data_IF_746874067796
#
_entry.id   IF_746874067796
#
_cell.length_a   1.000
_cell.length_b   1.000
_cell.length_c   1.000
_cell.angle_alpha   90.00
_cell.angle_beta   90.00
_cell.angle_gamma   90.00
#
_symmetry.space_group_name_H-M   'P 1'
#
loop_
_entity.id
_entity.type
_entity.pdbx_description
1 polymer ?
#
# COMPACT_ATOMS: atom_id res chain seq x y z
N UNK A 1 -0.65 -80.73 -9.97
CA UNK A 1 0.62 -80.13 -10.63
C UNK A 1 0.32 -78.32 -9.90
N UNK A 2 0.96 -78.43 -8.50
CA UNK A 2 0.35 -77.52 -7.41
C UNK A 2 1.09 -75.98 -7.85
N UNK A 3 0.66 -74.72 -8.34
CA UNK A 3 1.02 -73.93 -8.04
C UNK A 3 0.42 -72.77 -6.83
N UNK A 4 1.17 -72.88 -5.54
CA UNK A 4 0.57 -72.01 -4.62
C UNK A 4 1.51 -70.88 -4.67
N UNK A 5 0.10 -70.03 -4.72
CA UNK A 5 0.58 -68.42 -4.16
C UNK A 5 1.19 -68.01 -2.81
N UNK A 6 2.07 -67.54 -3.18
CA UNK A 6 3.57 -66.97 -1.97
C UNK A 6 2.82 -65.39 -1.77
N UNK A 7 2.37 -65.52 -1.09
CA UNK A 7 2.31 -64.02 -0.10
C UNK A 7 3.42 -63.74 0.16
N UNK A 8 4.26 -63.02 0.08
CA UNK A 8 5.62 -62.19 1.02
C UNK A 8 4.88 -60.82 1.64
N UNK A 9 4.34 -60.97 3.05
CA UNK A 9 4.10 -60.27 3.71
C UNK A 9 5.38 -59.42 4.38
N UNK A 10 5.87 -58.02 4.01
CA UNK A 10 6.61 -57.26 3.99
C UNK A 10 6.23 -55.87 5.21
N UNK A 11 6.75 -56.85 6.62
CA UNK A 11 7.14 -56.07 7.37
C UNK A 11 7.77 -54.79 7.65
N UNK A 12 7.64 -53.22 6.96
CA UNK A 12 8.59 -52.34 6.85
C UNK A 12 8.18 -51.64 8.28
N UNK A 13 9.22 -52.29 9.81
CA UNK A 13 9.49 -51.18 10.61
C UNK A 13 10.13 -50.33 10.18
N UNK A 14 9.45 -49.15 10.75
CA UNK A 14 10.11 -47.77 10.83
C UNK A 14 9.84 -46.81 11.69
N UNK A 15 10.69 -46.36 12.69
CA UNK A 15 10.54 -46.05 13.96
C UNK A 15 9.55 -45.13 14.52
N UNK A 16 9.52 -45.23 15.81
CA UNK A 16 8.28 -44.05 16.53
C UNK A 16 9.97 -43.12 16.76
N UNK A 17 10.37 -41.47 16.10
CA UNK A 17 10.93 -40.93 16.76
C UNK A 17 10.05 -39.44 17.59
N UNK A 18 10.31 -39.99 18.73
CA UNK A 18 9.20 -38.90 20.07
C UNK A 18 9.84 -37.27 19.64
N UNK A 19 9.15 -36.19 18.79
CA UNK A 19 9.60 -35.21 18.93
C UNK A 19 8.95 -34.50 20.32
N UNK A 20 10.18 -34.75 21.21
CA UNK A 20 9.98 -33.95 22.33
C UNK A 20 8.77 -32.44 21.82
N UNK A 21 8.37 -32.15 22.97
CA UNK A 21 7.33 -30.42 22.32
C UNK A 21 8.49 -29.46 22.61
N UNK A 22 8.11 -28.92 21.69
CA UNK A 22 8.50 -27.54 21.45
C UNK A 22 7.57 -26.92 22.59
N UNK A 23 7.59 -25.55 23.70
CA UNK A 23 7.33 -25.15 24.43
C UNK A 23 5.98 -23.69 23.69
N UNK A 24 4.81 -24.09 24.40
CA UNK A 24 4.19 -22.45 23.68
C UNK A 24 4.32 -21.52 24.62
N UNK A 25 4.30 -20.20 23.43
CA UNK A 25 4.78 -18.76 23.97
C UNK A 25 3.53 -18.78 24.99
N UNK A 26 3.74 -18.54 26.16
CA UNK A 26 3.62 -18.14 27.53
C UNK A 26 2.38 -16.76 27.42
N UNK A 27 1.11 -16.82 27.08
CA UNK A 27 0.59 -15.40 27.21
C UNK A 27 0.35 -15.26 28.75
N UNK A 28 0.34 -14.21 28.90
CA UNK A 28 0.96 -13.12 30.37
C UNK A 28 -0.53 -12.35 30.16
N UNK A 29 -1.38 -12.22 30.75
CA UNK A 29 -2.91 -11.13 30.77
C UNK A 29 -2.57 -10.02 30.64
N UNK A 30 -3.45 -9.06 30.58
CA UNK A 30 -3.94 -7.81 30.01
C UNK A 30 -4.25 -7.14 31.16
N UNK A 31 -3.82 -6.03 31.67
CA UNK A 31 -4.24 -5.06 32.57
C UNK A 31 -5.35 -3.93 31.96
N UNK A 32 -6.40 -4.09 32.43
CA UNK A 32 -7.55 -2.83 32.20
C UNK A 32 -6.90 -1.28 32.41
N UNK A 33 -7.34 -0.35 31.87
CA UNK A 33 -7.95 0.82 31.86
C UNK A 33 -8.59 1.47 31.20
N UNK A 34 -9.62 1.84 31.04
CA UNK A 34 -10.74 2.86 30.57
C UNK A 34 -10.18 3.87 30.41
N UNK A 35 -9.86 5.02 29.38
CA UNK A 35 -10.27 6.48 29.97
C UNK A 35 -11.26 6.78 27.93
N UNK A 36 -12.31 6.73 28.31
CA UNK A 36 -13.32 7.60 27.98
C UNK A 36 -12.97 9.10 27.42
N UNK A 37 -12.13 8.87 25.79
CA UNK A 37 -12.09 10.59 25.82
C UNK A 37 -12.50 11.32 24.49
N UNK A 38 -13.72 12.01 24.86
CA UNK A 38 -15.01 12.33 23.89
C UNK A 38 -13.98 13.23 23.22
N UNK A 39 -14.49 13.47 21.50
CA UNK A 39 -14.39 13.58 20.33
C UNK A 39 -14.81 15.65 20.76
N UNK A 40 -13.56 16.67 21.10
CA UNK A 40 -14.31 18.04 20.63
C UNK A 40 -14.77 18.27 19.48
N UNK A 41 -16.30 18.50 19.32
CA UNK A 41 -17.25 19.27 18.14
C UNK A 41 -17.25 20.58 18.24
N UNK A 42 -16.26 21.06 17.45
CA UNK A 42 -15.92 22.82 17.29
C UNK A 42 -16.49 23.09 17.11
N UNK A 43 -18.00 23.71 16.83
CA UNK A 43 -18.77 24.14 16.10
C UNK A 43 -18.09 26.01 15.49
N UNK A 44 -18.01 25.90 14.16
CA UNK A 44 -17.74 27.71 13.66
C UNK A 44 -18.51 28.03 13.69
N UNK A 45 -18.79 29.44 13.64
CA UNK A 45 -19.91 30.24 13.22
C UNK A 45 -20.04 30.56 12.02
N UNK A 46 -21.39 30.88 11.06
CA UNK A 46 -20.86 31.13 10.22
C UNK A 46 -21.50 32.89 9.96
N UNK A 47 -20.14 33.69 9.89
CA UNK A 47 -20.04 34.86 9.40
C UNK A 47 -20.81 35.08 8.42
N UNK A 48 -21.99 36.40 8.43
CA UNK A 48 -22.54 36.59 6.97
C UNK A 48 -21.51 37.71 6.86
N UNK A 49 -21.24 37.84 5.37
CA UNK A 49 -20.86 39.98 4.85
C UNK A 49 -21.52 39.99 3.50
N UNK A 50 -21.84 40.79 3.41
CA UNK A 50 -22.58 41.37 2.70
C UNK A 50 -22.11 41.94 1.27
N UNK A 51 -22.95 42.09 0.07
CA UNK A 51 -22.62 42.33 -1.17
C UNK A 51 -22.61 43.77 -1.22
N UNK A 52 -22.69 44.79 -1.59
CA UNK A 52 -22.62 44.66 -3.50
C UNK A 52 -21.32 45.53 -4.20
N UNK A 53 -21.22 45.90 -5.51
CA UNK A 53 -22.03 45.81 -6.80
C UNK A 53 -21.64 45.37 -8.17
N UNK A 54 -22.26 45.11 -8.89
CA UNK A 54 -22.08 44.80 -10.35
C UNK A 54 -21.23 45.67 -11.29
N UNK A 55 -20.32 45.55 -12.38
CA UNK A 55 -19.98 46.18 -13.07
C UNK A 55 -20.00 45.50 -14.36
N UNK A 56 -20.75 46.91 -15.60
CA UNK A 56 -21.13 45.69 -16.78
C UNK A 56 -20.16 46.21 -17.64
N UNK A 57 -19.41 45.22 -18.70
CA UNK A 57 -19.13 45.81 -19.80
C UNK A 57 -18.86 44.62 -21.09
N UNK A 58 -19.74 44.74 -21.54
CA UNK A 58 -19.88 44.41 -23.30
C UNK A 58 -18.87 43.14 -23.66
N UNK A 59 -20.68 42.78 -24.87
CA UNK A 59 -20.17 41.98 -25.76
C UNK A 59 -19.27 42.20 -26.78
N UNK A 60 -18.30 41.36 -27.26
CA UNK A 60 -17.80 41.75 -28.61
C UNK A 60 -17.65 40.41 -29.13
N UNK A 61 -18.32 40.33 -30.35
CA UNK A 61 -18.75 39.09 -31.58
C UNK A 61 -17.28 39.56 -32.26
N UNK A 62 -16.80 38.55 -32.82
CA UNK A 62 -15.82 38.39 -34.09
C UNK A 62 -15.58 36.96 -34.39
N UNK A 63 -16.87 36.44 -35.53
CA UNK A 63 -16.27 35.86 -36.86
C UNK A 63 -15.32 34.66 -36.43
N UNK A 64 -15.87 34.11 -37.08
CA UNK A 64 -15.20 32.10 -37.70
C UNK A 64 -14.36 32.73 -38.59
N UNK A 65 -12.77 31.40 -38.41
CA UNK A 65 -12.26 31.43 -39.92
C UNK A 65 -11.92 29.92 -39.59
N UNK A 66 -12.41 29.22 -40.38
CA UNK A 66 -11.58 27.77 -40.44
C UNK A 66 -10.46 27.69 -40.97
N UNK A 67 -9.13 27.07 -40.07
CA UNK A 67 -8.27 27.00 -40.87
C UNK A 67 -7.34 25.38 -40.38
N UNK A 68 -7.22 24.93 -41.34
CA UNK A 68 -6.68 23.45 -41.59
C UNK A 68 -5.51 22.95 -40.79
N UNK A 69 -5.51 21.83 -40.25
CA UNK A 69 -4.82 21.70 -39.61
C UNK A 69 -3.29 20.96 -40.31
N UNK A 70 -2.55 21.17 -38.92
CA UNK A 70 -0.97 21.12 -38.74
C UNK A 70 -0.79 20.44 -37.52
N UNK A 71 -0.31 18.76 -37.61
CA UNK A 71 -0.29 18.08 -36.37
C UNK A 71 1.71 18.83 -35.42
N UNK A 72 0.86 19.60 -34.86
CA UNK A 72 1.68 20.18 -33.74
C UNK A 72 2.01 19.26 -32.83
N UNK A 73 3.88 18.35 -33.15
CA UNK A 73 4.14 17.39 -32.83
C UNK A 73 4.15 18.10 -30.75
N UNK A 74 3.89 17.57 -29.69
CA UNK A 74 3.79 17.37 -28.28
C UNK A 74 5.16 17.90 -27.96
N UNK A 75 5.56 19.54 -27.55
CA UNK A 75 6.59 19.79 -27.31
C UNK A 75 7.24 19.46 -25.91
N UNK A 76 8.46 18.89 -25.92
CA UNK A 76 8.88 18.06 -24.55
C UNK A 76 9.07 19.36 -23.98
N UNK A 77 8.20 18.70 -22.58
CA UNK A 77 8.62 19.24 -21.39
C UNK A 77 10.35 18.99 -20.91
N UNK A 78 10.77 20.11 -20.21
CA UNK A 78 12.54 20.08 -19.88
C UNK A 78 12.71 18.56 -19.19
N UNK A 79 13.80 18.17 -19.64
CA UNK A 79 14.53 16.83 -18.92
C UNK A 79 14.37 17.29 -17.29
N UNK A 80 13.86 16.07 -16.95
CA UNK A 80 13.69 15.08 -15.57
C UNK A 80 14.48 15.58 -14.59
N UNK A 81 13.28 15.83 -13.93
CA UNK A 81 12.85 15.35 -12.27
C UNK A 81 13.53 13.92 -12.04
N UNK A 82 14.42 13.56 -11.39
CA UNK A 82 14.89 12.17 -11.16
C UNK A 82 13.46 11.86 -10.41
N UNK A 83 13.63 10.18 -11.03
CA UNK A 83 12.56 9.38 -10.97
C UNK A 83 12.86 7.71 -10.49
N UNK A 84 12.46 7.57 -9.40
CA UNK A 84 12.96 6.15 -9.22
C UNK A 84 11.67 5.29 -9.21
N UNK A 85 11.82 4.16 -9.66
CA UNK A 85 10.97 3.06 -9.31
C UNK A 85 10.80 2.59 -7.99
N UNK A 86 9.91 2.78 -7.03
CA UNK A 86 9.97 1.91 -5.80
C UNK A 86 10.45 0.70 -6.55
N UNK A 87 9.64 -0.53 -6.80
CA UNK A 87 10.14 -1.90 -7.51
C UNK A 87 11.70 -2.14 -7.45
N UNK A 88 12.18 -0.91 -8.41
CA UNK A 88 13.65 -1.22 -8.76
C UNK A 88 14.38 -1.30 -7.01
N UNK A 89 13.93 -0.33 -6.33
CA UNK A 89 14.86 0.44 -4.81
C UNK A 89 14.63 -1.25 -3.58
N UNK A 90 13.14 -1.82 -3.52
CA UNK A 90 12.43 -2.29 -2.44
C UNK A 90 12.03 -3.64 -2.57
N UNK A 91 11.72 -4.63 -1.71
CA UNK A 91 10.97 -6.04 -1.75
C UNK A 91 9.72 -5.93 -1.36
N UNK A 92 8.75 -6.72 -1.71
CA UNK A 92 7.67 -6.91 -1.17
C UNK A 92 7.46 -7.73 -0.02
N UNK A 93 8.18 -7.79 1.14
CA UNK A 93 8.93 -8.70 2.09
C UNK A 93 8.48 -8.83 3.49
N UNK A 94 7.58 -7.12 3.96
CA UNK A 94 7.10 -6.95 4.72
C UNK A 94 5.52 -7.60 5.05
N UNK A 95 5.19 -9.06 5.42
CA UNK A 95 3.54 -9.07 5.56
C UNK A 95 3.75 -8.93 6.75
N UNK A 96 2.46 -8.47 7.08
CA UNK A 96 1.80 -8.02 8.64
C UNK A 96 0.38 -8.77 8.36
N UNK A 97 -0.13 -8.57 9.43
CA UNK A 97 -1.46 -8.66 10.08
C UNK A 97 -2.31 -10.39 9.45
N UNK A 98 -2.96 -10.67 9.29
CA UNK A 98 -3.81 -11.71 8.71
C UNK A 98 -3.01 -12.10 7.11
N UNK A 99 -1.96 -12.32 7.53
CA UNK A 99 -1.36 -12.32 5.96
C UNK A 99 -1.87 -13.97 5.02
N UNK A 100 -2.60 -14.87 5.26
CA UNK A 100 -3.03 -15.66 4.83
C UNK A 100 -4.00 -15.26 4.03
N UNK A 101 -4.93 -14.27 4.51
CA UNK A 101 -5.86 -13.56 3.94
C UNK A 101 -5.55 -12.61 2.62
N UNK A 102 -4.47 -12.38 2.33
CA UNK A 102 -4.01 -11.74 1.46
C UNK A 102 -3.28 -12.33 -0.05
N UNK A 103 -4.04 -12.34 -1.09
CA UNK A 103 -3.26 -12.85 -2.40
C UNK A 103 -2.77 -11.69 -2.91
N UNK A 104 -1.51 -11.73 -3.78
CA UNK A 104 -0.88 -10.81 -4.26
C UNK A 104 -0.22 -10.95 -5.38
N UNK A 105 -0.20 -10.66 -6.60
CA UNK A 105 0.29 -10.46 -7.99
C UNK A 105 0.88 -9.21 -8.05
N UNK A 106 2.03 -9.51 -8.12
CA UNK A 106 3.09 -8.47 -8.51
C UNK A 106 2.30 -7.65 -10.38
N UNK A 107 2.53 -8.62 -11.13
CA UNK A 107 2.81 -8.76 -12.56
C UNK A 107 1.40 -8.92 -13.20
N UNK A 108 -0.35 -8.36 -12.60
CA UNK A 108 -1.36 -8.47 -12.97
C UNK A 108 -2.47 -8.42 -13.92
N UNK A 109 -2.14 -8.16 -15.25
CA UNK A 109 -2.26 -7.92 -16.65
C UNK A 109 -4.38 -7.73 -16.50
N UNK A 110 -4.73 -7.94 -15.54
CA UNK A 110 -6.23 -7.83 -15.04
C UNK A 110 -6.83 -6.45 -15.49
N UNK A 111 -5.72 -5.57 -15.10
CA UNK A 111 -5.54 -3.96 -15.27
C UNK A 111 -4.45 -3.45 -14.77
N UNK A 112 -4.01 -2.68 -15.70
CA UNK A 112 -2.72 -1.96 -15.74
C UNK A 112 -3.35 -0.27 -15.82
N UNK A 113 -2.39 0.39 -15.03
CA UNK A 113 -2.88 2.14 -15.81
C UNK A 113 -1.30 2.30 -16.45
N UNK A 114 -0.48 2.20 -16.44
CA UNK A 114 0.76 2.49 -17.67
C UNK A 114 1.29 0.89 -17.80
N UNK A 115 1.78 0.27 -19.14
CA UNK A 115 2.51 -0.68 -19.79
C UNK A 115 1.31 -2.20 -19.48
N UNK A 116 1.71 -3.18 -19.78
CA UNK A 116 1.06 -4.08 -20.01
C UNK A 116 0.53 -4.96 -18.45
N UNK A 117 0.89 -4.24 -17.37
CA UNK A 117 0.44 -5.14 -15.80
C UNK A 117 0.54 -3.87 -14.72
N UNK A 118 -0.39 -4.44 -13.44
CA UNK A 118 -0.27 -3.64 -12.34
C UNK A 118 -0.15 -4.54 -11.42
N UNK A 119 0.17 -4.38 -10.15
CA UNK A 119 0.06 -4.90 -8.92
C UNK A 119 -1.38 -5.24 -8.47
N UNK A 120 -1.74 -6.08 -7.72
CA UNK A 120 -3.22 -6.59 -7.63
C UNK A 120 -2.94 -7.30 -6.55
N UNK A 121 -3.93 -6.76 -5.20
CA UNK A 121 -3.90 -7.13 -4.03
C UNK A 121 -5.41 -7.32 -3.61
N UNK A 122 -5.68 -8.64 -3.07
CA UNK A 122 -7.07 -9.05 -3.09
C UNK A 122 -6.44 -9.11 -1.02
N UNK A 123 -7.45 -8.84 -0.43
CA UNK A 123 -7.91 -8.95 0.77
C UNK A 123 -9.16 -9.79 0.93
N UNK A 124 -8.90 -10.96 1.97
CA UNK A 124 -10.66 -11.71 1.98
C UNK A 124 -11.59 -11.29 2.92
N UNK A 125 -10.44 -10.48 3.93
CA UNK A 125 -10.94 -10.22 5.29
C UNK A 125 -11.82 -11.69 6.41
N UNK A 126 -11.62 -12.54 6.29
CA UNK A 126 -11.75 -13.89 6.86
C UNK A 126 -11.10 -13.66 8.48
N UNK A 127 -10.28 -13.08 8.73
CA UNK A 127 -9.26 -12.67 9.81
C UNK A 127 -8.93 -14.09 10.06
N UNK A 128 -8.11 -14.62 9.22
CA UNK A 128 -7.71 -16.35 10.06
C UNK A 128 -6.34 -15.64 10.75
N UNK A 129 -5.98 -15.11 11.13
CA UNK A 129 -5.10 -14.61 12.31
C UNK A 129 -5.53 -13.95 13.57
N UNK A 130 -6.46 -13.65 12.86
CA UNK A 130 -7.64 -12.82 14.29
C UNK A 130 -7.56 -11.38 14.36
N UNK A 131 -6.72 -10.91 13.32
CA UNK A 131 -5.74 -9.40 13.82
C UNK A 131 -7.17 -8.09 13.22
N UNK A 132 -7.69 -8.47 12.53
CA UNK A 132 -8.79 -7.66 11.57
C UNK A 132 -8.33 -6.89 10.39
N UNK A 133 -7.31 -7.01 9.95
CA UNK A 133 -6.19 -6.21 9.26
C UNK A 133 -5.36 -6.76 8.86
N UNK A 134 -4.69 -6.97 7.52
CA UNK A 134 -3.33 -6.86 7.00
C UNK A 134 -2.83 -5.61 5.94
N UNK A 135 -1.19 -6.40 5.96
CA UNK A 135 -0.72 -5.30 4.89
C UNK A 135 0.72 -5.71 4.89
N UNK A 136 1.06 -4.96 3.58
CA UNK A 136 2.84 -5.41 2.76
C UNK A 136 3.54 -4.69 2.90
N UNK A 137 4.36 -4.71 3.63
CA UNK A 137 5.67 -3.16 3.50
C UNK A 137 6.72 -4.11 1.96
N UNK A 138 7.13 -3.06 1.80
CA UNK A 138 8.29 -2.89 0.38
C UNK A 138 9.33 -2.57 1.16
N UNK A 139 10.06 -3.35 2.05
CA UNK A 139 11.07 -3.27 2.44
C UNK A 139 12.59 -3.51 2.20
N UNK A 140 13.72 -2.76 2.19
CA UNK A 140 15.22 -2.79 2.44
C UNK A 140 16.19 -2.69 3.45
N UNK A 141 17.13 -3.38 3.13
CA UNK A 141 17.32 -4.71 2.68
C UNK A 141 15.90 -5.41 2.55
N UNK A 142 15.55 -6.72 1.96
CA UNK A 142 14.84 -7.97 2.05
C UNK A 142 14.55 -8.26 3.23
N UNK A 143 12.93 -8.00 4.32
CA UNK A 143 12.47 -8.17 5.87
C UNK A 143 13.41 -7.31 6.32
N UNK A 144 14.29 -6.23 6.07
CA UNK A 144 14.66 -5.55 7.35
C UNK A 144 13.52 -5.23 7.94
N UNK A 145 13.19 -5.41 9.40
CA UNK A 145 12.56 -4.70 10.20
C UNK A 145 13.27 -3.87 11.02
N UNK A 146 14.15 -3.05 11.06
CA UNK A 146 15.31 -2.55 11.53
C UNK A 146 16.00 -3.31 12.17
N UNK A 147 16.47 -4.34 11.95
CA UNK A 147 17.49 -5.34 12.31
C UNK A 147 18.75 -5.60 11.58
N UNK A 148 19.20 -4.68 10.16
CA UNK A 148 19.70 -4.54 9.58
C UNK A 148 20.05 -2.66 9.67
N UNK A 149 21.52 -2.44 9.40
CA UNK A 149 21.81 -0.91 9.57
C UNK A 149 22.34 -1.17 8.21
N UNK A 150 21.21 -1.15 7.16
CA UNK A 150 21.35 -0.25 6.09
C UNK A 150 19.57 0.05 5.38
N UNK A 151 19.69 0.81 4.40
CA UNK A 151 18.41 1.59 3.79
C UNK A 151 18.41 2.42 2.89
N UNK A 152 17.62 2.78 1.92
CA UNK A 152 17.86 3.93 0.66
C UNK A 152 18.11 5.20 1.51
N UNK A 153 19.11 5.63 0.49
CA UNK A 153 19.42 7.35 0.49
C UNK A 153 18.18 7.63 -0.44
N UNK A 154 17.24 8.28 0.00
CA UNK A 154 16.04 8.88 -1.11
C UNK A 154 16.02 10.26 -0.62
N UNK A 155 17.05 11.00 -0.17
CA UNK A 155 17.83 12.36 -0.06
C UNK A 155 17.00 13.65 -1.37
N UNK A 156 17.77 12.95 -2.41
CA UNK A 156 17.07 13.44 -3.98
C UNK A 156 15.58 13.87 -3.97
N UNK A 157 14.82 12.89 -3.31
CA UNK A 157 13.29 13.34 -3.57
C UNK A 157 12.64 13.93 -2.58
N UNK A 158 11.18 14.70 -2.82
CA UNK A 158 10.65 15.15 -2.12
C UNK A 158 8.80 14.48 -2.60
N UNK A 159 8.78 13.40 -3.33
CA UNK A 159 7.25 13.14 -3.18
C UNK A 159 7.47 11.48 -3.41
N UNK A 160 6.29 11.06 -2.57
CA UNK A 160 5.90 9.35 -3.59
C UNK A 160 4.96 9.87 -4.03
N UNK A 161 4.72 9.35 -5.19
CA UNK A 161 3.24 9.34 -5.76
C UNK A 161 3.54 7.61 -6.33
N UNK A 162 2.17 7.46 -6.70
CA UNK A 162 1.58 6.19 -6.95
C UNK A 162 -0.20 6.37 -7.58
N UNK A 163 -0.47 5.77 -8.29
CA UNK A 163 -1.94 5.19 -8.81
C UNK A 163 -2.36 4.17 -8.33
N UNK A 164 -3.89 4.25 -8.17
CA UNK A 164 -4.75 3.28 -7.28
C UNK A 164 -6.03 3.51 -7.65
N UNK A 165 -6.56 2.20 -7.63
CA UNK A 165 -8.31 1.69 -7.82
C UNK A 165 -8.90 0.56 -7.04
N UNK A 166 -9.98 0.31 -6.95
CA UNK A 166 -10.31 -0.11 -6.26
C UNK A 166 -11.06 -1.03 -7.90
N UNK A 167 -11.69 -2.36 -7.33
CA UNK A 167 -12.16 -3.38 -8.43
C UNK A 167 -13.64 -3.44 -8.46
N UNK A 168 -14.09 -2.84 -7.44
CA UNK A 168 -15.72 -2.63 -7.18
C UNK A 168 -16.10 -1.22 -6.97
N UNK A 169 -15.29 -0.41 -6.49
CA UNK A 169 -15.11 0.37 -5.76
C UNK A 169 -15.44 0.70 -4.00
N UNK A 170 -15.16 2.07 -3.14
CA UNK A 170 -15.51 1.95 -2.36
C UNK A 170 -14.59 0.97 -0.87
N UNK A 171 -13.73 0.64 -1.79
CA UNK A 171 -12.25 -0.11 -0.94
C UNK A 171 -11.87 0.80 -0.18
N UNK A 172 -11.94 0.37 1.10
CA UNK A 172 -10.63 1.29 2.00
C UNK A 172 -9.59 0.89 2.26
N UNK A 173 -8.68 1.78 2.07
CA UNK A 173 -7.10 1.67 2.38
C UNK A 173 -6.02 2.60 2.86
N UNK A 174 -5.18 2.54 3.58
CA UNK A 174 -4.23 3.32 3.81
C UNK A 174 -2.75 3.18 3.18
N UNK A 175 -2.40 3.57 2.60
CA UNK A 175 -0.41 4.30 1.92
C UNK A 175 0.44 4.53 3.15
N UNK A 176 1.46 4.00 3.42
CA UNK A 176 2.60 4.72 4.14
C UNK A 176 3.86 4.56 3.52
N UNK A 177 5.28 5.32 3.67
CA UNK A 177 6.28 5.08 4.20
C UNK A 177 7.21 5.49 4.78
N UNK A 178 8.26 5.27 5.15
CA UNK A 178 9.42 5.24 5.92
C UNK A 178 8.99 4.29 7.61
N UNK A 179 8.94 4.81 8.68
CA UNK A 179 8.43 4.30 10.32
C UNK A 179 8.47 2.92 10.65
N UNK A 180 9.80 1.90 9.64
CA UNK A 180 10.56 1.04 10.31
C UNK A 180 10.64 0.94 11.69
N UNK A 181 10.49 0.36 12.73
CA UNK A 181 11.36 0.50 14.31
C UNK A 181 12.36 -0.86 14.27
N UNK A 182 13.30 -0.58 15.44
CA UNK A 182 13.67 -1.33 15.74
C UNK A 182 15.07 -1.06 16.47
N UNK A 183 16.14 -2.17 16.32
CA UNK A 183 17.73 -1.63 16.39
C UNK A 183 18.32 -0.15 15.74
N UNK A 184 17.83 -0.42 14.61
CA UNK A 184 18.55 0.02 13.44
C UNK A 184 17.14 0.97 12.71
N UNK A 185 16.61 2.21 13.29
CA UNK A 185 15.13 2.26 12.89
C UNK A 185 15.44 3.18 11.39
N UNK A 186 14.32 3.56 11.07
CA UNK A 186 14.16 4.00 9.71
C UNK A 186 14.68 5.48 10.08
N UNK A 187 15.67 6.36 9.45
CA UNK A 187 15.15 7.54 9.15
C UNK A 187 14.35 8.50 9.19
N UNK A 188 13.38 8.00 8.02
CA UNK A 188 11.54 8.36 7.99
C UNK A 188 11.12 8.42 9.10
N UNK A 189 10.85 8.50 10.49
CA UNK A 189 10.36 8.06 11.71
C UNK A 189 9.73 9.38 11.79
N UNK A 190 8.36 9.06 12.73
CA UNK A 190 7.23 7.71 12.03
C UNK A 190 7.11 7.85 10.75
N UNK A 191 6.39 7.12 10.24
CA UNK A 191 6.03 6.89 8.71
C UNK A 191 5.06 7.99 8.84
N UNK A 192 4.87 8.42 7.36
CA UNK A 192 4.11 9.54 6.88
C UNK A 192 3.05 8.24 6.19
N UNK A 193 1.65 9.16 5.86
CA UNK A 193 1.03 8.47 5.70
C UNK A 193 -0.54 9.32 4.54
N UNK A 194 -1.36 8.28 3.60
CA UNK A 194 -2.56 9.10 2.68
C UNK A 194 -3.32 9.20 4.16
N UNK A 195 -3.63 8.59 5.26
CA UNK A 195 -4.77 8.50 6.09
C UNK A 195 -5.54 7.15 5.09
N UNK A 196 -6.59 6.76 5.04
CA UNK A 196 -7.59 6.22 5.18
C UNK A 196 -8.35 6.49 3.24
N UNK A 197 -8.00 6.31 2.52
CA UNK A 197 -8.53 6.61 1.23
C UNK A 197 -10.02 5.82 0.71
N UNK A 198 -10.76 6.09 0.32
CA UNK A 198 -11.60 5.78 -0.68
C UNK A 198 -11.58 5.50 -1.89
N UNK A 199 -11.41 4.54 -2.24
CA UNK A 199 -11.21 4.40 -3.45
C UNK A 199 -12.20 4.40 -4.75
N UNK A 200 -12.04 4.67 -6.13
CA UNK A 200 -13.08 4.60 -7.03
C UNK A 200 -12.86 3.58 -7.83
N UNK A 201 -13.56 3.02 -8.73
CA UNK A 201 -13.24 2.43 -10.05
C UNK A 201 -12.29 2.60 -11.05
N UNK A 202 -11.95 3.86 -10.76
CA UNK A 202 -11.06 4.74 -12.15
C UNK A 202 -9.38 5.12 -11.34
N UNK A 203 -8.82 4.90 -12.07
CA UNK A 203 -7.41 5.24 -11.62
C UNK A 203 -7.29 6.45 -11.21
N UNK A 204 -7.23 6.66 -10.16
CA UNK A 204 -6.81 8.08 -9.14
C UNK A 204 -4.92 7.83 -8.54
N UNK A 205 -4.22 9.26 -9.19
CA UNK A 205 -3.29 9.66 -8.49
C UNK A 205 -3.04 9.69 -7.28
N UNK A 206 -2.30 9.28 -6.46
CA UNK A 206 -1.99 9.74 -4.87
C UNK A 206 -0.46 9.88 -4.41
N UNK A 207 -0.23 11.43 -3.74
CA UNK A 207 1.41 11.28 -3.24
C UNK A 207 0.78 11.78 -2.05
N UNK A 208 2.32 11.16 -1.02
CA UNK A 208 2.97 11.62 0.50
C UNK A 208 3.78 12.31 -0.66
N UNK A 209 3.82 13.86 0.45
CA UNK A 209 5.19 15.08 0.37
C UNK A 209 5.79 13.97 1.04
N UNK A 210 7.08 14.37 1.26
CA UNK A 210 8.42 13.97 1.91
C UNK A 210 9.24 15.26 2.14
N UNK A 211 8.70 16.37 1.67
CA UNK A 211 9.54 17.55 1.65
C UNK A 211 9.86 17.73 3.28
N UNK A 212 11.19 18.17 3.60
CA UNK A 212 11.63 17.79 5.16
C UNK A 212 11.90 17.00 5.84
N UNK A 213 11.35 15.93 5.02
CA UNK A 213 11.51 14.61 6.32
C UNK A 213 13.21 14.09 6.17
N UNK A 214 13.76 13.23 7.09
CA UNK A 214 14.87 12.29 7.22
C UNK A 214 14.81 11.41 5.76
N UNK A 215 15.69 11.20 5.14
CA UNK A 215 15.47 10.54 3.53
C UNK A 215 16.57 9.67 3.91
N UNK A 216 17.48 10.10 4.39
CA UNK A 216 19.05 9.59 4.40
C UNK A 216 19.53 8.26 4.58
N UNK A 217 18.28 7.36 4.97
CA UNK A 217 18.45 5.96 5.14
C UNK A 217 16.64 5.28 5.43
N UNK A 218 15.57 5.01 4.67
CA UNK A 218 14.51 4.45 4.36
C UNK A 218 14.68 3.34 4.20
N UNK A 219 14.14 2.28 5.14
CA UNK A 219 13.73 0.97 4.89
C UNK A 219 12.75 0.25 4.46
N UNK A 220 11.68 1.21 5.08
CA UNK A 220 10.19 1.11 4.72
C UNK A 220 9.99 1.71 3.13
N UNK A 221 9.98 1.63 2.03
CA UNK A 221 9.95 1.89 0.82
C UNK A 221 8.56 2.36 0.84
N UNK A 222 7.26 1.62 1.06
CA UNK A 222 5.93 1.90 0.93
C UNK A 222 5.21 0.82 1.50
N UNK A 223 3.83 1.00 1.55
CA UNK A 223 2.96 0.13 2.20
C UNK A 223 1.86 0.27 2.28
N UNK A 224 1.01 -1.06 1.76
CA UNK A 224 -0.13 -1.06 2.29
C UNK A 224 -0.76 -1.45 3.28
N UNK A 225 -1.91 -1.19 3.43
CA UNK A 225 -2.68 -1.81 4.61
C UNK A 225 -4.16 -1.45 4.92
N UNK A 226 -5.24 -2.43 4.85
CA UNK A 226 -6.85 -2.85 5.20
C UNK A 226 -6.82 -3.56 5.93
N UNK A 227 -8.47 -2.72 6.52
CA UNK A 227 -8.85 -3.80 7.90
C UNK A 227 -10.35 -4.37 7.52
N UNK A 228 -10.64 -5.17 7.99
CA UNK A 228 -12.00 -5.99 8.23
C UNK A 228 -13.47 -5.25 8.29
N UNK A 229 -12.65 -4.11 9.27
CA UNK A 229 -13.84 -3.03 9.93
C UNK A 229 -14.22 -2.42 8.73
N UNK A 230 -13.24 -1.82 7.61
CA UNK A 230 -13.83 -1.06 7.01
C UNK A 230 -14.34 -2.13 5.75
N UNK A 231 -13.69 -3.13 5.17
CA UNK A 231 -14.21 -3.57 3.98
C UNK A 231 -14.38 -5.50 4.64
N UNK A 232 -15.40 -5.29 5.48
CA UNK A 232 -16.11 -6.43 5.83
C UNK A 232 -16.18 -7.56 5.15
N UNK A 233 -16.13 -7.38 3.77
CA UNK A 233 -16.15 -8.44 2.77
C UNK A 233 -15.10 -9.07 1.71
N UNK A 234 -14.12 -8.11 2.15
CA UNK A 234 -13.00 -8.38 1.72
C UNK A 234 -12.82 -6.77 0.60
N UNK A 235 -11.71 -6.96 0.62
CA UNK A 235 -11.68 -5.71 -1.21
C UNK A 235 -10.55 -6.32 -1.81
N UNK A 236 -10.59 -6.34 -3.53
CA UNK A 236 -9.56 -5.85 -4.27
C UNK A 236 -9.04 -4.49 -4.72
N UNK A 237 -7.92 -4.36 -4.87
CA UNK A 237 -6.88 -2.84 -5.19
C UNK A 237 -6.17 -3.40 -6.29
N UNK A 238 -5.81 -2.35 -7.42
CA UNK A 238 -4.78 -2.19 -8.48
C UNK A 238 -4.08 -1.23 -8.11
N UNK A 239 -2.75 -0.79 -8.08
CA UNK A 239 -1.74 -0.63 -7.72
C UNK A 239 -0.69 -0.36 -8.92
N UNK A 240 -0.53 0.85 -9.39
CA UNK A 240 0.52 0.90 -10.45
C UNK A 240 1.35 2.42 -10.61
N UNK A 241 2.29 2.67 -11.51
CA UNK A 241 3.17 3.33 -11.52
C UNK A 241 3.83 4.28 -10.09
N UNK A 242 4.74 3.76 -9.27
CA UNK A 242 4.86 3.48 -7.74
C UNK A 242 5.94 4.26 -7.75
N UNK A 243 6.80 5.77 -8.07
CA UNK A 243 7.45 6.23 -7.86
C UNK A 243 8.13 7.50 -6.98
N UNK A 244 9.15 7.70 -6.40
CA UNK A 244 10.05 8.56 -5.65
C UNK A 244 10.20 9.35 -6.70
N UNK A 245 9.95 10.98 -6.62
CA UNK A 245 10.23 12.38 -7.55
C UNK A 245 10.35 13.64 -6.80
#
# INVERSE_FOLDING_TARGET
MFIALVVVMSIMVCGCTDHQGMPAPTSTPASTSSTTAGLPTTVTTVQQTTAPPAETSTVVTAVTTDAVTTPSTPSQTPSGTSRADMSSLFYPSGWMGDTNDIEYAANSADSAHSGPDAIKIHYSAEKTSGMGWAGIYWLYPDNNWGTFDDGRDLSEYTHLTFWVKGAVGGEKVEFKVGGVDGTYRDSLFPFLTTGVLTLSTEWEEHSIALTGADLSRVMGGFCWVSAAAQNPSGCTIYLDDIYYE
#
